data_IF_260313067492
#
_entry.id   IF_260313067492
#
_cell.length_a   1.000
_cell.length_b   1.000
_cell.length_c   1.000
_cell.angle_alpha   90.00
_cell.angle_beta   90.00
_cell.angle_gamma   90.00
#
_symmetry.space_group_name_H-M   'P 1'
#
loop_
_entity.id
_entity.type
_entity.pdbx_description
1 polymer ?
#
# COMPACT_ATOMS: atom_id res chain seq x y z
N UNK A 1 -1.05 14.47 31.83
CA UNK A 1 -0.07 15.12 29.87
C UNK A 1 -1.41 15.54 28.91
N UNK A 2 -0.87 16.32 28.44
CA UNK A 2 -1.73 17.09 27.42
C UNK A 2 -1.77 16.06 26.15
N UNK A 3 -2.05 15.14 26.11
CA UNK A 3 -2.36 14.24 24.44
C UNK A 3 -3.61 14.60 23.77
N UNK A 4 -2.89 15.60 22.66
CA UNK A 4 -3.91 16.50 21.37
C UNK A 4 -3.92 15.04 20.04
N UNK A 5 -5.03 14.58 20.00
CA UNK A 5 -5.09 13.74 18.51
C UNK A 5 -4.90 14.83 16.86
N UNK A 6 -3.83 14.80 16.38
CA UNK A 6 -3.23 15.59 15.33
C UNK A 6 -4.24 15.39 14.05
N UNK A 7 -4.38 13.66 13.87
CA UNK A 7 -5.36 13.36 13.18
C UNK A 7 -5.41 11.82 13.74
N UNK A 8 -7.03 11.45 13.34
CA UNK A 8 -7.18 9.91 13.95
C UNK A 8 -8.27 9.73 13.25
N UNK A 9 -8.13 8.75 12.66
CA UNK A 9 -9.40 7.82 11.51
C UNK A 9 -10.03 6.89 12.30
N UNK A 10 -9.48 6.89 13.68
CA UNK A 10 -9.86 5.58 14.87
C UNK A 10 -11.76 5.97 15.37
N UNK A 11 -12.73 4.66 15.13
CA UNK A 11 -14.21 5.30 16.15
C UNK A 11 -13.90 5.52 17.49
N UNK A 12 -14.40 6.63 17.56
CA UNK A 12 -14.47 7.14 18.95
C UNK A 12 -13.99 6.91 20.14
N UNK A 13 -14.31 5.41 20.77
CA UNK A 13 -14.15 5.12 22.03
C UNK A 13 -12.43 4.28 21.85
N UNK A 14 -11.84 3.96 20.71
CA UNK A 14 -10.47 3.60 20.37
C UNK A 14 -9.56 5.16 20.62
N UNK A 15 -10.35 6.23 20.37
CA UNK A 15 -9.72 7.26 19.93
C UNK A 15 -9.13 7.64 21.67
N UNK A 16 -10.28 7.62 22.33
CA UNK A 16 -10.38 8.19 23.55
C UNK A 16 -9.61 7.18 24.51
N UNK A 17 -9.65 5.91 24.10
CA UNK A 17 -8.40 4.75 24.69
C UNK A 17 -8.02 4.93 24.26
N UNK A 18 -6.62 5.47 23.20
CA UNK A 18 -5.33 5.70 23.30
C UNK A 18 -5.30 6.73 23.56
N UNK A 19 -5.58 7.92 23.70
CA UNK A 19 -5.39 8.89 24.44
C UNK A 19 -5.25 8.55 26.14
N UNK A 20 -5.84 7.90 26.54
CA UNK A 20 -6.34 7.69 28.03
C UNK A 20 -4.77 7.06 28.36
N UNK A 21 -4.33 5.73 27.42
CA UNK A 21 -3.41 5.21 27.57
C UNK A 21 -2.06 5.96 27.67
N UNK A 22 -2.24 7.06 26.33
CA UNK A 22 -0.89 7.74 25.88
C UNK A 22 -0.81 8.77 27.80
N UNK A 23 -2.00 9.42 28.17
CA UNK A 23 -1.89 9.76 29.08
C UNK A 23 -1.19 8.99 30.49
N UNK A 24 -0.90 7.96 30.49
CA UNK A 24 0.24 7.54 31.68
C UNK A 24 1.15 6.80 31.39
N UNK A 25 1.59 6.70 30.59
CA UNK A 25 2.76 5.66 29.78
C UNK A 25 3.53 6.81 28.25
N UNK A 26 4.48 6.72 28.74
CA UNK A 26 5.37 7.00 27.03
C UNK A 26 6.25 6.34 26.88
N UNK A 27 6.20 5.09 26.99
CA UNK A 27 7.16 3.77 26.95
C UNK A 27 5.96 3.26 25.52
N UNK A 28 6.58 3.56 24.60
CA UNK A 28 5.70 2.47 23.32
C UNK A 28 5.59 1.04 23.44
N UNK A 29 6.55 0.23 24.32
CA UNK A 29 6.43 -0.45 24.47
C UNK A 29 5.39 -0.99 25.41
N UNK A 30 5.07 -0.53 26.05
CA UNK A 30 3.64 -0.40 27.66
C UNK A 30 2.27 -0.43 26.89
N UNK A 31 2.81 1.32 26.04
CA UNK A 31 1.27 1.43 25.12
C UNK A 31 1.02 0.64 24.39
N UNK A 32 1.86 -0.49 23.75
CA UNK A 32 1.46 -1.58 22.95
C UNK A 32 0.79 -2.89 23.48
N UNK A 33 1.17 -2.99 24.61
CA UNK A 33 1.09 -4.21 25.87
C UNK A 33 -0.46 -3.84 26.82
N UNK A 34 -1.00 -2.51 26.89
CA UNK A 34 -1.99 -1.97 27.15
C UNK A 34 -3.06 -2.01 26.10
N UNK A 35 -2.77 -1.67 25.40
CA UNK A 35 -3.56 -1.83 24.03
C UNK A 35 -4.08 -3.58 23.50
N UNK A 36 -3.11 -3.75 23.87
CA UNK A 36 -3.26 -5.76 23.13
C UNK A 36 -4.50 -6.14 23.96
N UNK A 37 -4.91 -5.83 25.22
CA UNK A 37 -5.96 -6.52 25.66
C UNK A 37 -7.39 -5.91 24.79
N UNK A 38 -7.73 -5.22 23.81
CA UNK A 38 -8.65 -4.87 23.25
C UNK A 38 -8.53 -5.51 21.98
N UNK A 39 -7.02 -5.71 21.44
CA UNK A 39 -7.32 -6.60 19.70
C UNK A 39 -5.56 -7.19 20.46
N UNK A 40 -5.97 -8.27 19.93
CA UNK A 40 -5.00 -9.34 21.21
C UNK A 40 -3.75 -9.23 19.65
N UNK A 41 -2.50 -8.55 20.14
CA UNK A 41 -1.37 -8.50 19.23
C UNK A 41 -1.28 -7.87 17.89
N UNK A 42 -1.83 -7.13 17.34
CA UNK A 42 -1.65 -6.11 15.96
C UNK A 42 -1.42 -5.17 16.42
N UNK A 43 -0.99 -4.56 17.31
CA UNK A 43 -0.72 -2.60 17.32
C UNK A 43 0.50 -2.54 17.22
N UNK A 44 0.64 -1.89 16.27
CA UNK A 44 1.92 -1.03 16.21
C UNK A 44 2.10 0.47 16.39
N UNK A 45 2.85 1.08 17.22
CA UNK A 45 2.92 1.72 17.98
C UNK A 45 4.74 2.40 17.75
N UNK A 46 4.50 4.01 17.07
CA UNK A 46 5.57 4.47 17.05
C UNK A 46 5.72 5.84 17.30
N UNK A 47 6.70 6.23 18.32
CA UNK A 47 6.86 7.21 19.20
C UNK A 47 8.25 7.95 18.77
N UNK A 48 8.10 9.35 18.48
CA UNK A 48 9.46 10.19 18.15
C UNK A 48 9.15 11.19 18.49
N UNK A 49 9.87 12.59 17.76
CA UNK A 49 10.04 13.87 17.88
C UNK A 49 9.71 14.51 16.29
N UNK A 50 10.54 13.92 15.84
CA UNK A 50 10.71 13.53 14.02
C UNK A 50 10.82 12.72 13.31
N UNK A 51 9.99 12.04 12.68
CA UNK A 51 9.60 11.19 11.80
C UNK A 51 8.72 11.43 10.44
N UNK A 52 9.29 10.93 9.52
CA UNK A 52 8.10 10.57 8.09
C UNK A 52 7.52 8.63 8.55
N UNK A 53 6.68 9.01 7.23
CA UNK A 53 6.47 7.49 7.40
C UNK A 53 5.32 7.48 6.18
N UNK A 54 5.52 6.24 5.91
CA UNK A 54 4.55 5.83 4.87
C UNK A 54 4.22 4.05 5.11
N UNK A 55 2.61 4.21 5.50
CA UNK A 55 2.07 2.55 6.36
C UNK A 55 1.17 2.51 5.26
N UNK A 56 0.77 1.27 5.04
CA UNK A 56 -0.74 0.96 4.66
C UNK A 56 -1.20 0.60 5.90
N UNK A 57 -2.87 1.01 5.77
CA UNK A 57 -3.87 0.73 7.24
C UNK A 57 -5.35 0.41 6.37
N UNK A 58 -6.05 -0.23 7.38
CA UNK A 58 -7.02 0.05 6.74
C UNK A 58 -7.64 1.32 7.17
N UNK A 59 -9.21 1.41 6.59
CA UNK A 59 -9.99 2.58 7.16
C UNK A 59 -10.27 2.34 8.70
N UNK A 60 -9.81 3.69 9.23
CA UNK A 60 -10.67 3.76 10.50
C UNK A 60 -9.54 2.92 11.75
N UNK A 61 -8.21 2.89 11.12
CA UNK A 61 -7.53 1.56 11.94
C UNK A 61 -6.40 2.76 11.84
N UNK A 62 -5.84 3.90 12.44
CA UNK A 62 -4.78 4.74 12.82
C UNK A 62 -5.16 6.16 13.41
N UNK A 63 -4.03 6.02 14.30
CA UNK A 63 -4.26 7.81 14.94
C UNK A 63 -2.64 8.55 15.25
N UNK A 64 -2.24 9.41 14.78
CA UNK A 64 -1.42 10.15 14.95
C UNK A 64 -1.40 11.46 16.11
N UNK A 65 -1.21 11.04 16.90
CA UNK A 65 -1.21 11.67 18.96
C UNK A 65 0.13 12.62 19.01
N UNK A 66 0.11 13.89 19.42
CA UNK A 66 0.91 14.58 20.22
C UNK A 66 0.96 14.91 21.61
N UNK A 67 2.08 14.30 21.94
CA UNK A 67 2.20 15.14 23.95
C UNK A 67 2.98 16.37 23.95
N UNK A 68 1.89 17.44 23.88
CA UNK A 68 2.36 18.81 23.80
C UNK A 68 3.60 19.29 24.93
N UNK A 69 3.17 18.45 25.84
CA UNK A 69 4.54 19.00 27.09
C UNK A 69 5.69 18.75 26.77
N UNK A 70 6.15 17.46 26.27
CA UNK A 70 7.39 16.95 25.70
C UNK A 70 7.25 16.72 24.36
N UNK A 71 7.02 17.46 23.47
CA UNK A 71 6.43 17.34 21.99
C UNK A 71 7.29 16.48 20.79
N UNK A 72 6.42 15.15 21.74
CA UNK A 72 6.26 13.69 21.02
C UNK A 72 5.37 13.57 20.47
N UNK A 73 5.64 13.02 20.06
CA UNK A 73 4.60 12.12 18.38
C UNK A 73 4.51 10.72 18.86
N UNK A 74 3.36 10.11 18.68
CA UNK A 74 2.83 9.10 18.51
C UNK A 74 1.86 8.71 17.28
N UNK A 75 2.24 7.58 16.61
CA UNK A 75 1.76 6.65 15.21
C UNK A 75 0.95 5.47 16.04
N UNK A 76 -0.13 5.51 15.87
CA UNK A 76 -0.83 4.29 16.56
C UNK A 76 -1.55 3.38 15.71
N UNK A 77 -1.31 2.89 15.21
CA UNK A 77 -2.48 1.78 13.94
C UNK A 77 -1.91 0.10 14.17
N UNK A 78 -3.72 -0.43 13.68
CA UNK A 78 -3.88 -1.61 13.89
C UNK A 78 -3.87 -2.41 12.45
N UNK A 79 -3.58 -3.54 12.00
CA UNK A 79 -4.30 -4.00 10.55
C UNK A 79 -5.70 -4.18 10.78
N UNK A 80 -6.45 -4.71 9.68
CA UNK A 80 -5.83 -5.15 8.43
C UNK A 80 -5.54 -3.80 7.41
N UNK A 81 -5.15 -4.20 6.26
CA UNK A 81 -4.06 -3.00 5.92
C UNK A 81 -4.57 -2.79 4.53
N UNK A 82 -5.10 -1.35 3.93
CA UNK A 82 -5.19 -1.16 2.78
C UNK A 82 -4.64 0.08 2.22
N UNK A 83 -3.99 -0.14 0.82
CA UNK A 83 -3.08 1.01 0.43
C UNK A 83 -4.59 2.20 0.18
N UNK A 84 -4.10 3.24 0.45
CA UNK A 84 -4.31 4.54 0.14
C UNK A 84 -3.28 5.67 -0.72
N UNK A 85 -2.39 4.90 -1.14
CA UNK A 85 -1.22 5.56 -1.74
C UNK A 85 -1.52 5.68 -3.60
N UNK A 86 -1.57 6.97 -4.45
CA UNK A 86 -1.60 7.02 -5.42
C UNK A 86 -0.47 6.54 -5.77
N UNK A 87 0.02 5.81 -7.12
CA UNK A 87 0.88 5.30 -7.86
C UNK A 87 1.45 6.63 -8.56
N UNK A 88 3.12 6.59 -8.30
CA UNK A 88 4.09 7.92 -9.12
C UNK A 88 4.64 6.84 -9.86
N UNK A 89 5.29 7.66 -11.00
CA UNK A 89 5.31 7.18 -12.65
C UNK A 89 6.68 7.07 -12.67
N UNK A 90 7.46 7.72 -11.48
CA UNK A 90 9.38 7.35 -11.43
C UNK A 90 9.51 8.17 -10.22
N UNK A 91 10.66 7.13 -9.50
CA UNK A 91 11.14 7.63 -8.53
C UNK A 91 12.26 9.00 -8.72
N UNK A 92 12.54 9.75 -7.86
CA UNK A 92 13.24 11.30 -8.01
C UNK A 92 15.22 9.86 -7.77
N UNK A 93 15.97 10.39 -9.02
CA UNK A 93 16.89 9.77 -8.99
C UNK A 93 17.83 11.14 -8.10
N UNK A 94 18.24 10.70 -7.29
CA UNK A 94 19.36 11.83 -6.21
C UNK A 94 20.53 12.37 -7.13
N UNK A 95 20.99 13.26 -7.02
CA UNK A 95 22.39 13.62 -7.16
C UNK A 95 23.43 13.71 -6.24
N UNK A 96 22.92 13.53 -4.59
CA UNK A 96 23.36 13.56 -3.41
C UNK A 96 23.52 12.23 -2.79
N UNK A 97 24.90 11.57 -2.70
CA UNK A 97 25.39 10.26 -2.28
C UNK A 97 25.24 10.43 -0.21
N UNK A 98 24.23 9.64 0.25
CA UNK A 98 24.02 9.47 1.30
C UNK A 98 24.63 7.79 2.00
N UNK A 99 25.46 8.11 2.55
CA UNK A 99 25.87 6.55 3.30
C UNK A 99 25.05 5.99 4.13
N UNK A 100 25.16 4.40 3.46
CA UNK A 100 24.01 3.81 4.18
C UNK A 100 24.23 2.88 5.38
N UNK A 101 24.32 2.75 6.37
CA UNK A 101 24.96 1.55 7.30
C UNK A 101 23.97 0.30 7.54
N UNK A 102 23.74 -0.56 6.95
CA UNK A 102 22.39 -1.64 7.77
C UNK A 102 22.83 -2.25 9.24
N UNK A 103 21.91 -1.82 10.02
CA UNK A 103 21.94 -2.21 11.21
C UNK A 103 21.29 -3.66 11.72
N UNK A 104 19.95 -3.71 11.20
CA UNK A 104 19.39 -5.51 11.17
C UNK A 104 18.69 -6.08 10.02
N UNK A 105 18.83 -7.11 9.35
CA UNK A 105 17.80 -7.83 9.00
C UNK A 105 17.21 -8.75 9.58
N UNK A 106 15.65 -9.60 9.26
CA UNK A 106 15.69 -10.26 9.72
C UNK A 106 14.21 -10.86 8.87
N UNK A 107 14.45 -12.00 7.99
CA UNK A 107 15.17 -12.75 8.50
C UNK A 107 16.43 -12.26 7.75
N UNK A 108 17.57 -12.89 8.22
CA UNK A 108 19.06 -12.67 7.42
C UNK A 108 18.96 -12.84 6.00
N UNK A 109 19.51 -12.06 5.63
CA UNK A 109 19.46 -12.15 3.58
C UNK A 109 18.27 -12.95 2.93
N UNK A 110 17.26 -12.73 2.95
CA UNK A 110 16.55 -12.97 1.31
C UNK A 110 16.51 -11.77 0.55
N UNK A 111 16.86 -12.12 -0.60
CA UNK A 111 16.93 -11.77 -1.94
C UNK A 111 16.36 -10.19 -1.96
N UNK A 112 15.03 -10.19 -1.74
CA UNK A 112 14.51 -8.86 -1.41
C UNK A 112 14.82 -7.96 -0.25
N UNK A 113 15.32 -8.42 1.01
CA UNK A 113 15.95 -7.23 1.70
C UNK A 113 17.76 -6.85 0.92
N UNK A 114 18.29 -7.84 0.16
CA UNK A 114 19.77 -7.04 -0.19
C UNK A 114 18.87 -5.90 -1.43
N UNK A 115 18.18 -6.63 -2.09
CA UNK A 115 17.75 -5.48 -3.22
C UNK A 115 17.68 -3.93 -2.50
N UNK A 116 16.43 -4.33 -1.93
CA UNK A 116 15.95 -2.90 -0.88
C UNK A 116 17.19 -2.37 -0.49
N UNK A 117 18.20 -2.89 0.05
CA UNK A 117 19.41 -2.57 0.81
C UNK A 117 20.09 -1.53 0.15
N UNK A 118 20.42 -1.93 -1.55
CA UNK A 118 21.26 -1.49 -2.36
C UNK A 118 20.56 -0.23 -2.72
N UNK A 119 19.63 -0.31 -2.83
CA UNK A 119 18.37 0.77 -3.15
C UNK A 119 18.41 1.98 -2.70
N UNK A 120 18.56 2.03 -1.49
CA UNK A 120 18.27 2.49 0.13
C UNK A 120 20.06 3.70 -0.60
N UNK A 121 20.86 3.29 -0.86
CA UNK A 121 22.04 3.96 -1.03
C UNK A 121 21.88 5.16 -2.46
N UNK A 122 20.93 4.56 -3.22
CA UNK A 122 20.16 6.06 -4.13
C UNK A 122 19.40 6.70 -3.92
N UNK A 123 18.56 6.78 -2.72
CA UNK A 123 17.92 7.60 -2.12
C UNK A 123 18.38 9.34 -2.07
N UNK A 124 17.93 10.15 -2.09
CA UNK A 124 17.88 11.61 -1.29
C UNK A 124 17.42 11.55 -0.29
N UNK A 125 17.57 11.49 1.04
CA UNK A 125 17.23 11.80 2.12
C UNK A 125 16.89 12.91 2.64
N UNK A 126 16.59 14.14 1.76
CA UNK A 126 16.51 15.59 2.35
C UNK A 126 15.15 15.63 2.53
N UNK A 127 14.49 14.97 1.09
CA UNK A 127 12.47 15.23 2.15
C UNK A 127 12.46 13.42 2.20
N UNK A 128 12.22 13.30 3.94
CA UNK A 128 11.88 12.39 4.65
C UNK A 128 10.28 11.88 3.96
N UNK A 129 9.46 12.54 3.85
CA UNK A 129 7.94 12.07 2.96
C UNK A 129 8.12 11.66 1.71
N UNK A 130 8.91 12.41 0.83
CA UNK A 130 9.12 12.09 -0.41
C UNK A 130 10.06 10.74 -0.34
N UNK A 131 11.05 10.42 0.17
CA UNK A 131 11.78 9.45 0.95
C UNK A 131 11.42 7.74 0.90
N UNK A 132 10.28 8.21 2.05
CA UNK A 132 9.06 6.91 2.68
C UNK A 132 8.25 6.51 1.20
N UNK A 133 8.23 7.56 0.37
CA UNK A 133 7.21 7.13 -0.88
C UNK A 133 7.57 6.49 -1.47
N UNK A 134 8.87 6.82 -2.48
CA UNK A 134 9.54 5.84 -3.17
C UNK A 134 10.64 4.73 -2.81
N UNK A 135 10.72 4.65 -1.27
CA UNK A 135 11.01 3.42 -0.88
C UNK A 135 9.66 2.57 -0.81
N UNK A 136 8.61 2.70 -0.40
CA UNK A 136 7.44 2.02 -0.59
C UNK A 136 7.57 1.34 -2.07
N UNK A 137 7.23 2.81 -2.91
CA UNK A 137 7.00 1.93 -4.38
C UNK A 137 8.23 1.00 -4.49
N UNK A 138 9.23 1.14 -4.36
CA UNK A 138 10.23 0.16 -4.83
C UNK A 138 9.82 -0.95 -4.14
N UNK A 139 9.65 -0.84 -2.90
CA UNK A 139 9.25 -2.29 -2.18
C UNK A 139 7.87 -2.98 -2.78
N UNK A 140 6.77 -2.54 -2.70
CA UNK A 140 5.85 -2.76 -3.95
C UNK A 140 6.18 -3.34 -5.31
N UNK A 141 7.28 -3.27 -5.61
CA UNK A 141 7.20 -3.70 -7.10
C UNK A 141 8.36 -4.97 -7.18
N UNK A 142 9.21 -4.93 -6.10
CA UNK A 142 9.13 -6.25 -5.55
C UNK A 142 8.79 -7.49 -5.00
N UNK A 143 7.22 -7.15 -4.27
CA UNK A 143 6.32 -8.00 -4.16
C UNK A 143 5.40 -7.36 -3.79
N UNK A 144 3.98 -8.04 -3.82
CA UNK A 144 2.62 -7.98 -3.68
C UNK A 144 2.53 -7.65 -2.37
N UNK A 145 3.03 -7.25 -1.18
CA UNK A 145 2.92 -6.97 0.32
C UNK A 145 2.45 -5.80 0.38
N UNK A 146 1.97 -5.20 1.90
CA UNK A 146 1.57 -4.25 2.34
C UNK A 146 3.07 -3.68 3.19
N UNK A 147 3.64 -2.80 2.58
CA UNK A 147 4.90 -2.14 3.05
C UNK A 147 4.67 -0.96 3.99
N UNK A 148 5.34 -0.78 4.76
CA UNK A 148 5.74 0.29 6.24
C UNK A 148 7.38 0.46 6.15
N UNK A 149 7.15 1.60 5.90
CA UNK A 149 7.93 2.77 5.94
C UNK A 149 8.42 3.99 6.50
N UNK A 150 9.65 4.34 7.25
CA UNK A 150 10.13 5.06 8.55
C UNK A 150 11.30 5.84 8.35
N UNK A 151 11.51 6.84 8.41
CA UNK A 151 12.50 7.70 8.02
C UNK A 151 12.32 8.83 9.15
N UNK A 152 13.40 9.20 10.17
CA UNK A 152 13.40 9.94 10.90
C UNK A 152 14.76 9.73 12.01
N UNK A 153 14.83 10.72 13.11
CA UNK A 153 15.71 10.85 13.64
C UNK A 153 15.46 10.37 15.34
N UNK A 154 15.64 9.93 15.98
CA UNK A 154 15.50 9.63 17.92
C UNK A 154 14.04 8.75 17.38
N UNK A 155 13.63 8.19 16.92
CA UNK A 155 11.59 7.39 16.89
C UNK A 155 12.09 6.10 17.56
N UNK A 156 11.16 5.07 18.00
CA UNK A 156 10.97 3.89 18.62
C UNK A 156 9.63 3.58 17.57
N UNK A 157 10.15 2.19 16.92
CA UNK A 157 9.26 1.70 15.95
C UNK A 157 9.04 0.18 16.95
N UNK A 158 7.80 -0.10 17.61
CA UNK A 158 7.47 -0.94 18.20
C UNK A 158 6.27 -2.10 17.49
N UNK A 159 6.99 -3.02 17.28
CA UNK A 159 5.78 -4.05 15.84
C UNK A 159 5.80 -5.16 16.46
N UNK A 160 4.54 -5.71 16.72
CA UNK A 160 3.83 -7.18 16.93
C UNK A 160 5.00 -8.19 17.00
N UNK A 161 4.67 -9.01 17.59
CA UNK A 161 5.66 -10.53 17.44
C UNK A 161 5.20 -11.74 16.77
N UNK A 162 4.00 -11.59 16.24
CA UNK A 162 2.84 -12.10 14.99
C UNK A 162 2.73 -11.18 13.79
N UNK A 163 2.54 -12.20 12.87
CA UNK A 163 2.25 -11.46 11.39
C UNK A 163 3.10 -10.17 10.81
N UNK A 164 4.25 -9.97 11.67
CA UNK A 164 4.72 -8.66 10.93
C UNK A 164 6.69 -9.10 10.56
N UNK A 165 6.83 -9.19 9.12
CA UNK A 165 8.36 -8.94 9.07
C UNK A 165 9.28 -8.12 8.93
N UNK A 166 10.30 -7.94 9.84
CA UNK A 166 11.37 -6.76 10.23
C UNK A 166 12.23 -7.07 9.16
N UNK A 167 12.21 -6.61 7.80
CA UNK A 167 13.23 -5.90 6.67
C UNK A 167 14.45 -5.84 6.50
N UNK A 168 14.00 -4.34 7.22
CA UNK A 168 15.42 -3.90 7.13
C UNK A 168 15.35 -2.84 8.37
N UNK A 169 16.52 -2.86 9.01
CA UNK A 169 16.76 -1.44 9.93
C UNK A 169 18.04 -0.97 9.51
N UNK A 170 17.88 0.09 8.65
CA UNK A 170 19.42 0.76 8.34
C UNK A 170 19.60 2.74 8.92
N UNK A 171 20.74 3.08 9.08
CA UNK A 171 21.20 4.07 9.10
C UNK A 171 21.53 4.95 7.60
N UNK A 172 20.96 6.01 7.81
CA UNK A 172 21.20 6.64 6.26
C UNK A 172 21.95 8.13 6.82
N UNK A 173 23.68 8.03 6.52
CA UNK A 173 24.53 9.34 7.12
C UNK A 173 24.43 10.29 5.67
N UNK A 174 24.45 11.34 6.38
CA UNK A 174 25.61 12.69 5.09
C UNK A 174 26.27 13.59 5.84
N UNK A 175 27.56 13.65 5.80
CA UNK A 175 27.88 14.47 7.62
C UNK A 175 27.77 14.30 8.46
N UNK A 176 26.69 15.58 9.14
CA UNK A 176 26.25 15.50 10.61
C UNK A 176 24.78 14.66 10.82
N UNK A 177 24.64 14.55 9.41
CA UNK A 177 22.96 13.97 9.30
C UNK A 177 22.95 12.36 9.71
N UNK A 178 22.19 12.21 10.87
CA UNK A 178 22.04 10.93 11.03
C UNK A 178 20.63 10.25 10.76
N UNK A 179 19.92 9.72 10.15
CA UNK A 179 18.84 9.38 9.93
C UNK A 179 18.43 7.70 9.96
N UNK A 180 17.39 7.11 10.83
CA UNK A 180 16.76 5.93 11.27
C UNK A 180 15.74 5.46 9.93
N UNK A 181 16.04 4.46 9.29
CA UNK A 181 15.56 4.06 8.00
C UNK A 181 14.93 3.17 8.83
N UNK A 182 13.45 2.47 8.55
CA UNK A 182 12.83 1.25 8.88
C UNK A 182 12.14 0.61 8.29
N UNK A 183 12.10 -0.65 7.52
CA UNK A 183 11.58 -1.35 6.62
C UNK A 183 10.74 -2.20 7.32
N UNK A 184 9.40 -2.74 6.92
CA UNK A 184 8.81 -4.14 7.31
C UNK A 184 7.73 -4.18 6.18
N UNK A 185 7.16 -5.48 6.38
CA UNK A 185 6.07 -5.95 5.01
C UNK A 185 5.36 -6.77 6.59
N UNK A 186 3.68 -7.05 6.45
CA UNK A 186 3.09 -7.68 6.75
C UNK A 186 3.07 -9.26 6.06
N UNK A 187 3.05 -10.53 6.89
CA UNK A 187 3.33 -11.77 6.62
C UNK A 187 1.02 -11.88 6.52
N UNK A 188 1.56 -12.80 5.33
CA UNK A 188 -0.14 -13.27 5.03
C UNK A 188 -1.35 -12.36 4.70
N UNK A 189 -1.15 -11.48 4.11
CA UNK A 189 -1.91 -10.55 3.36
C UNK A 189 -1.51 -9.89 2.23
N UNK A 190 -1.72 -10.81 1.17
CA UNK A 190 -1.12 -10.50 -0.16
C UNK A 190 -1.99 -9.31 -0.49
N UNK A 191 -1.43 -8.24 -1.41
CA UNK A 191 -2.43 -7.18 -2.49
C UNK A 191 -2.93 -7.89 -3.10
N UNK A 192 -4.50 -8.74 -3.07
CA UNK A 192 -5.21 -8.73 -4.41
C UNK A 192 -5.76 -7.54 -4.94
N UNK A 193 -4.72 -7.31 -6.17
CA UNK A 193 -4.99 -6.54 -7.44
C UNK A 193 -6.43 -7.12 -7.66
N UNK A 194 -7.39 -6.67 -7.57
CA UNK A 194 -8.77 -6.46 -7.97
C UNK A 194 -8.68 -6.30 -9.45
N UNK A 195 -8.19 -6.91 -10.18
CA UNK A 195 -8.45 -6.81 -12.31
C UNK A 195 -10.09 -6.65 -12.58
N UNK A 196 -10.51 -6.89 -11.04
CA UNK A 196 -12.22 -6.62 -11.65
C UNK A 196 -12.63 -5.56 -13.18
N UNK A 197 -12.21 -4.13 -12.35
CA UNK A 197 -12.61 -3.04 -12.71
C UNK A 197 -11.79 -2.77 -14.15
N UNK A 198 -10.88 -3.10 -14.54
CA UNK A 198 -10.23 -2.97 -15.68
C UNK A 198 -10.76 -4.19 -16.32
N UNK A 199 -10.53 -5.25 -16.71
CA UNK A 199 -11.48 -6.36 -17.00
C UNK A 199 -13.23 -5.90 -17.35
N UNK A 200 -13.22 -5.67 -16.59
CA UNK A 200 -15.02 -5.34 -16.52
C UNK A 200 -14.99 -4.31 -17.60
N UNK A 201 -14.46 -3.33 -17.42
CA UNK A 201 -13.95 -1.58 -18.47
C UNK A 201 -13.43 -2.60 -19.68
N UNK A 202 -13.00 -3.37 -19.73
CA UNK A 202 -12.48 -3.93 -21.25
C UNK A 202 -13.40 -4.49 -21.79
N UNK A 203 -14.29 -5.25 -21.12
CA UNK A 203 -15.40 -6.16 -21.47
C UNK A 203 -16.77 -5.40 -22.02
N UNK A 204 -16.98 -3.92 -21.16
CA UNK A 204 -17.84 -2.92 -21.32
C UNK A 204 -17.68 -2.02 -22.97
N UNK A 205 -16.05 -1.80 -22.90
CA UNK A 205 -15.81 -0.98 -24.28
C UNK A 205 -16.18 -2.40 -25.06
N UNK A 206 -15.49 -3.58 -25.43
CA UNK A 206 -15.92 -4.49 -26.40
C UNK A 206 -17.41 -4.76 -26.42
N UNK A 207 -18.49 -4.70 -25.71
CA UNK A 207 -19.51 -4.68 -25.90
C UNK A 207 -20.12 -3.90 -26.59
N UNK A 208 -19.80 -2.52 -26.06
CA UNK A 208 -19.94 -1.56 -26.87
C UNK A 208 -19.88 -1.16 -28.34
N UNK A 209 -18.84 -1.56 -28.36
CA UNK A 209 -17.92 -1.27 -29.88
C UNK A 209 -18.52 -2.81 -30.87
N UNK A 210 -18.61 -4.13 -30.56
CA UNK A 210 -19.60 -5.04 -31.21
C UNK A 210 -20.88 -4.92 -31.29
N UNK A 211 -21.69 -3.58 -30.13
CA UNK A 211 -22.92 -3.46 -30.69
C UNK A 211 -22.96 -2.60 -31.71
N UNK A 212 -21.97 -1.57 -31.69
CA UNK A 212 -21.95 0.21 -32.95
C UNK A 212 -21.58 -1.21 -33.92
N UNK A 213 -20.83 -1.84 -34.04
CA UNK A 213 -20.05 -2.27 -35.49
C UNK A 213 -21.67 -3.02 -35.84
N UNK A 214 -21.85 -4.16 -35.13
CA UNK A 214 -23.18 -4.91 -35.42
C UNK A 214 -24.32 -3.81 -36.13
N UNK A 215 -24.90 -2.49 -35.55
CA UNK A 215 -26.07 -1.58 -35.85
C UNK A 215 -25.19 -1.10 -37.31
N UNK A 216 -24.20 -0.36 -37.07
CA UNK A 216 -23.95 0.46 -38.12
C UNK A 216 -23.21 -0.19 -39.40
N UNK A 217 -22.52 -1.59 -39.32
CA UNK A 217 -22.47 -2.59 -40.29
C UNK A 217 -23.57 -3.03 -41.02
N UNK A 218 -24.62 -3.45 -40.43
CA UNK A 218 -25.93 -3.29 -40.59
C UNK A 218 -27.07 -2.90 -41.84
N UNK A 219 -26.53 -1.38 -41.25
CA UNK A 219 -27.28 -0.32 -42.50
C UNK A 219 -26.24 0.06 -43.02
N UNK A 220 -24.96 -0.34 -43.38
CA UNK A 220 -23.88 0.27 -44.31
C UNK A 220 -23.49 -0.53 -45.47
N UNK A 221 -23.53 -1.95 -44.59
CA UNK A 221 -22.77 -3.44 -45.74
C UNK A 221 -23.77 -3.66 -46.28
N UNK A 222 -24.06 -3.44 -47.52
CA UNK A 222 -24.66 -3.93 -48.78
C UNK A 222 -24.23 -5.20 -49.10
N UNK A 223 -24.98 -5.98 -50.12
CA UNK A 223 -24.05 -7.08 -50.81
C UNK A 223 -23.40 -6.84 -51.67
N UNK A 224 -23.42 -5.72 -52.26
CA UNK A 224 -23.01 -4.68 -53.17
C UNK A 224 -21.00 -3.83 -52.74
N UNK A 225 -20.75 -4.10 -51.18
CA UNK A 225 -19.86 -3.44 -50.64
C UNK A 225 -18.90 -3.96 -50.52
N UNK A 226 -17.57 -3.47 -51.45
CA UNK A 226 -16.09 -4.05 -51.24
C UNK A 226 -15.09 -4.10 -50.15
N UNK A 227 -15.45 -3.19 -49.35
CA UNK A 227 -14.99 -2.55 -48.68
C UNK A 227 -14.72 -4.19 -47.29
N UNK A 228 -12.81 -3.92 -47.49
CA UNK A 228 -12.61 -5.70 -46.46
C UNK A 228 -13.81 -5.73 -44.97
N UNK A 229 -14.26 -4.70 -44.08
CA UNK A 229 -14.95 -4.29 -43.24
C UNK A 229 -15.78 -5.39 -43.66
N UNK A 230 -16.81 -5.05 -44.82
CA UNK A 230 -17.78 -5.44 -44.94
C UNK A 230 -17.77 -7.17 -45.31
N UNK A 231 -17.13 -7.14 -46.08
CA UNK A 231 -16.98 -8.98 -46.44
C UNK A 231 -16.32 -10.05 -45.51
N UNK A 232 -16.10 -9.15 -44.32
CA UNK A 232 -15.76 -9.95 -42.73
C UNK A 232 -16.62 -9.45 -41.78
N UNK A 233 -17.54 -8.65 -41.71
CA UNK A 233 -18.41 -7.87 -41.02
C UNK A 233 -19.31 -8.97 -40.19
N UNK A 234 -19.95 -10.15 -41.11
CA UNK A 234 -20.64 -11.71 -40.07
C UNK A 234 -19.59 -12.41 -39.25
N UNK A 235 -18.08 -11.82 -39.68
CA UNK A 235 -17.41 -13.00 -39.16
C UNK A 235 -17.07 -12.57 -37.46
N UNK A 236 -17.15 -10.70 -37.42
CA UNK A 236 -16.37 -10.26 -36.41
C UNK A 236 -17.80 -10.23 -35.60
N UNK A 237 -18.90 -10.06 -35.95
CA UNK A 237 -20.02 -10.49 -34.73
C UNK A 237 -19.74 -11.51 -34.81
N UNK A 238 -19.63 -12.52 -35.30
CA UNK A 238 -19.77 -13.97 -34.80
C UNK A 238 -18.83 -14.26 -33.53
N UNK A 239 -17.75 -13.81 -33.70
CA UNK A 239 -16.47 -13.69 -32.94
C UNK A 239 -16.94 -12.80 -31.69
N UNK A 240 -17.45 -11.65 -31.68
CA UNK A 240 -17.98 -10.81 -30.93
C UNK A 240 -19.30 -11.63 -29.90
N UNK A 241 -19.89 -11.99 -30.61
CA UNK A 241 -21.38 -12.86 -29.81
C UNK A 241 -20.46 -14.14 -29.02
N UNK A 242 -19.87 -15.04 -29.64
CA UNK A 242 -19.26 -15.87 -29.19
C UNK A 242 -18.51 -15.27 -27.71
N UNK A 243 -18.13 -14.88 -28.01
CA UNK A 243 -16.94 -13.96 -26.53
C UNK A 243 -17.96 -13.70 -25.36
N UNK A 244 -18.97 -12.24 -25.49
CA UNK A 244 -20.05 -12.49 -24.88
C UNK A 244 -20.53 -13.70 -24.15
N UNK A 245 -21.08 -14.67 -25.04
CA UNK A 245 -21.55 -15.58 -24.55
C UNK A 245 -20.91 -16.73 -23.60
N UNK A 246 -19.93 -16.67 -23.58
CA UNK A 246 -18.61 -17.09 -22.93
C UNK A 246 -18.47 -16.74 -21.56
N UNK A 247 -18.64 -15.21 -21.82
CA UNK A 247 -17.95 -13.88 -20.78
C UNK A 247 -19.31 -14.52 -19.87
N UNK A 248 -20.78 -14.67 -19.71
CA UNK A 248 -22.21 -14.61 -19.37
C UNK A 248 -21.81 -15.86 -18.93
N UNK A 249 -21.46 -16.93 -19.28
CA UNK A 249 -21.55 -18.18 -19.46
C UNK A 249 -20.63 -18.71 -18.00
N UNK A 250 -19.46 -17.95 -18.16
CA UNK A 250 -18.69 -17.84 -17.11
C UNK A 250 -18.93 -17.23 -15.46
N UNK A 251 -19.94 -16.30 -15.65
CA UNK A 251 -20.50 -15.47 -14.68
C UNK A 251 -21.51 -16.06 -14.01
N UNK A 252 -22.31 -16.66 -14.78
CA UNK A 252 -23.58 -17.62 -14.18
C UNK A 252 -22.90 -18.77 -13.25
N UNK A 253 -21.94 -19.10 -14.09
CA UNK A 253 -20.98 -20.61 -13.24
C UNK A 253 -20.58 -20.25 -12.62
N UNK A 254 -20.40 -19.12 -12.06
CA UNK A 254 -19.26 -19.00 -10.52
C UNK A 254 -20.27 -17.93 -9.96
N UNK A 255 -21.92 -17.88 -10.24
CA UNK A 255 -22.69 -17.15 -9.15
C UNK A 255 -23.20 -18.57 -8.52
N UNK A 256 -23.77 -19.59 -9.20
CA UNK A 256 -24.17 -20.84 -8.99
C UNK A 256 -23.31 -21.62 -8.30
N UNK A 257 -22.12 -21.90 -8.05
CA UNK A 257 -21.05 -22.21 -7.38
C UNK A 257 -20.87 -21.73 -5.96
N UNK A 258 -21.69 -20.54 -5.65
CA UNK A 258 -21.05 -19.62 -4.50
C UNK A 258 -22.50 -19.57 -3.44
N UNK A 259 -23.48 -20.46 -4.12
CA UNK A 259 -24.83 -20.82 -3.59
C UNK A 259 -24.85 -22.03 -3.25
#
# INVERSE_FOLDING_TARGET
MDIKAVSSTFPTDIDELVREVLKHTDDPIEVRNKLKSLKPDQWIVVRGKKFAYIVSRANKSAGLFENKTKGVKYLVYTPPYHEITPYIKDPPTSTGKWNITLVKLTPPSNEVSQKIFKFLSTIDYQDHNKSCEVIKMYCNSLEEMYWHVFIGVDFTCVLPSSEVEYLIYAKANKAQDMLDVVIFRQQGVQKKINWLGFAEGLVYLFLTLTFFLGVFGSLKCTDQSESWLCKYYWNFLYIGFAFMLSKITKMITARIKKT
#
